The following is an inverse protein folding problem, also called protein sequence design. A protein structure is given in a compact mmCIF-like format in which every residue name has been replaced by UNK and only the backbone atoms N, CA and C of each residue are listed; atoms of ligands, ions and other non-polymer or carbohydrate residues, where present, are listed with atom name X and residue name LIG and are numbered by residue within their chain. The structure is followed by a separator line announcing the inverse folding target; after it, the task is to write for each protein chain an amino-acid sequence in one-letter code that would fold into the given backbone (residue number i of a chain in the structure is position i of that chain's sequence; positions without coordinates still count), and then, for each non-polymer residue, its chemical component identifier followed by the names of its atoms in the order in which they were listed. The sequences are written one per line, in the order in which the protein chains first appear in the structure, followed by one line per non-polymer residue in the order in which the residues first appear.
data_IF_073324115045
#
_entry.id   IF_073324115045
#
_cell.length_a   1.000
_cell.length_b   1.000
_cell.length_c   1.000
_cell.angle_alpha   90.00
_cell.angle_beta   90.00
_cell.angle_gamma   90.00
#
_symmetry.space_group_name_H-M   'P 1'
#
loop_
_entity.id
_entity.type
_entity.pdbx_description
1 polymer ?
#
# COMPACT_ATOMS: atom_id res chain seq x y z
N UNK A 1 -19.26 -0.78 5.82
CA UNK A 1 -17.63 -1.70 5.26
C UNK A 1 -17.23 -0.56 6.09
N UNK A 2 -16.15 -0.75 7.32
CA UNK A 2 -15.70 0.38 8.10
C UNK A 2 -14.34 1.09 7.33
N UNK A 3 -14.28 2.24 7.26
CA UNK A 3 -13.08 2.61 6.71
C UNK A 3 -12.94 3.66 7.98
N UNK A 4 -10.96 4.03 8.33
CA UNK A 4 -10.44 4.96 8.57
C UNK A 4 -9.85 5.96 7.76
N UNK A 5 -10.61 7.37 8.09
CA UNK A 5 -10.20 8.84 7.36
C UNK A 5 -9.13 9.40 8.51
N UNK A 6 -8.27 9.69 7.60
CA UNK A 6 -7.03 10.34 8.87
C UNK A 6 -7.15 11.83 8.23
N UNK A 7 -7.62 12.53 9.12
CA UNK A 7 -7.89 14.16 8.63
C UNK A 7 -6.36 14.78 8.65
N UNK A 8 -6.49 15.97 7.72
CA UNK A 8 -5.51 17.05 7.60
C UNK A 8 -5.41 16.81 5.87
N UNK A 9 -4.65 17.76 5.24
CA UNK A 9 -4.27 17.90 4.12
C UNK A 9 -4.45 16.88 3.19
N UNK A 10 -4.08 15.29 3.61
CA UNK A 10 -3.98 14.98 2.46
C UNK A 10 -4.56 13.27 3.14
N UNK A 11 -5.77 13.00 2.66
CA UNK A 11 -6.71 12.02 2.69
C UNK A 11 -6.15 10.36 2.90
N UNK A 12 -5.68 9.69 3.90
CA UNK A 12 -5.83 8.48 3.87
C UNK A 12 -7.07 7.39 4.23
N UNK A 13 -7.49 6.75 3.36
CA UNK A 13 -8.74 6.06 3.55
C UNK A 13 -7.65 4.36 3.95
N UNK A 14 -8.11 4.01 5.26
CA UNK A 14 -8.09 2.98 5.29
C UNK A 14 -8.81 1.93 5.41
N UNK A 15 -9.45 0.80 4.66
CA UNK A 15 -10.42 -0.29 4.77
C UNK A 15 -9.95 -1.72 5.62
N UNK A 16 -10.61 -2.08 6.14
CA UNK A 16 -10.20 -3.09 7.02
C UNK A 16 -11.16 -3.83 5.85
N UNK A 17 -10.44 -5.36 5.69
CA UNK A 17 -10.73 -6.31 4.74
C UNK A 17 -11.45 -7.19 5.30
N UNK A 18 -11.17 -7.38 7.12
CA UNK A 18 -11.70 -8.47 7.68
C UNK A 18 -13.17 -8.19 7.57
N UNK A 19 -13.83 -9.62 8.36
CA UNK A 19 -15.17 -9.52 8.00
C UNK A 19 -16.13 -9.04 9.32
N UNK A 20 -15.79 -7.90 9.78
CA UNK A 20 -16.00 -7.50 11.02
C UNK A 20 -16.12 -5.81 11.21
N UNK A 21 -16.88 -5.37 12.18
CA UNK A 21 -16.31 -3.78 12.10
C UNK A 21 -15.03 -3.61 12.62
N UNK A 22 -14.90 -2.19 12.01
CA UNK A 22 -13.47 -1.64 12.08
C UNK A 22 -13.14 -0.95 13.54
N UNK A 23 -12.21 -1.01 14.18
CA UNK A 23 -12.30 -0.56 15.29
C UNK A 23 -10.80 0.06 15.65
N UNK A 24 -10.67 1.37 15.81
CA UNK A 24 -9.80 2.26 15.26
C UNK A 24 -8.72 1.72 16.43
N UNK A 25 -9.30 0.94 18.05
CA UNK A 25 -8.22 0.83 18.78
C UNK A 25 -7.20 -0.64 18.30
N UNK A 26 -7.76 -1.57 17.21
CA UNK A 26 -6.89 -2.84 16.74
C UNK A 26 -6.17 -1.78 15.98
N UNK A 27 -5.88 -0.73 15.63
CA UNK A 27 -4.87 -0.49 14.15
C UNK A 27 -3.91 0.20 15.23
N UNK A 28 -4.29 0.61 16.27
CA UNK A 28 -3.34 1.28 17.44
C UNK A 28 -2.49 0.10 17.79
N UNK A 29 -3.09 -0.86 18.37
CA UNK A 29 -2.60 -2.35 18.94
C UNK A 29 -1.98 -2.42 18.20
N UNK A 30 -1.93 -2.46 16.68
CA UNK A 30 -0.73 -3.04 16.15
C UNK A 30 0.13 -2.10 15.51
N UNK A 31 0.95 -1.28 16.85
CA UNK A 31 1.90 -0.41 16.03
C UNK A 31 2.68 -0.65 15.12
N UNK A 32 3.26 -1.79 15.19
CA UNK A 32 4.09 -1.90 13.55
C UNK A 32 3.04 -1.88 12.21
N UNK A 33 2.31 -2.49 12.02
CA UNK A 33 1.58 -2.06 11.17
C UNK A 33 1.11 -0.66 10.78
N UNK A 34 0.58 0.11 11.73
CA UNK A 34 0.53 1.56 11.71
C UNK A 34 1.68 2.04 11.40
N UNK A 35 3.02 1.72 11.75
CA UNK A 35 4.28 2.47 11.58
C UNK A 35 4.80 2.61 10.11
N UNK A 36 4.22 1.12 9.52
CA UNK A 36 4.50 1.18 7.87
C UNK A 36 3.72 1.46 7.37
N UNK A 37 2.44 1.90 7.96
CA UNK A 37 1.29 2.32 6.59
C UNK A 37 1.29 3.48 6.50
N UNK A 38 1.98 4.48 8.01
CA UNK A 38 2.03 5.85 7.37
C UNK A 38 3.36 5.92 6.80
N UNK A 39 4.50 5.16 7.20
CA UNK A 39 5.84 5.22 6.34
C UNK A 39 5.54 5.18 4.96
N UNK A 40 4.39 4.26 4.54
CA UNK A 40 4.50 3.84 3.26
C UNK A 40 4.04 5.29 1.86
N UNK A 41 2.66 5.68 3.27
CA UNK A 41 2.43 7.30 2.60
C UNK A 41 3.01 8.25 2.96
N UNK A 42 4.09 8.25 3.60
CA UNK A 42 5.27 9.41 3.41
C UNK A 42 6.33 9.21 2.22
N UNK A 43 6.39 8.15 1.70
CA UNK A 43 6.94 7.80 0.92
C UNK A 43 6.42 8.05 -0.11
N UNK A 44 5.86 7.79 -0.76
CA UNK A 44 4.10 7.95 -1.93
C UNK A 44 4.29 9.33 -1.89
N UNK A 45 4.09 10.04 -0.89
CA UNK A 45 4.11 11.37 -0.77
C UNK A 45 5.12 12.26 -1.44
N UNK A 46 6.60 11.44 -0.39
CA UNK A 46 7.21 12.26 -1.11
C UNK A 46 7.71 12.12 -2.34
N UNK A 47 8.15 10.99 -2.65
CA UNK A 47 8.40 10.59 -4.11
C UNK A 47 7.78 10.82 -5.08
N UNK A 48 6.10 10.84 -5.07
CA UNK A 48 5.36 11.14 -6.15
C UNK A 48 5.50 10.59 -7.28
N UNK A 49 5.91 9.62 -7.38
CA UNK A 49 5.90 8.34 -8.60
C UNK A 49 4.83 7.61 -8.80
N UNK A 50 3.52 7.61 -7.80
CA UNK A 50 2.46 6.88 -8.34
C UNK A 50 1.63 7.62 -7.34
N UNK A 51 0.17 7.66 -7.76
CA UNK A 51 -1.02 8.70 -7.17
C UNK A 51 -1.83 6.87 -6.10
N UNK A 52 -2.13 7.68 -4.87
CA UNK A 52 -2.84 6.37 -4.12
C UNK A 52 -4.01 6.84 -3.65
N UNK A 53 -4.92 6.08 -3.51
CA UNK A 53 -6.62 6.94 -2.59
C UNK A 53 -6.48 5.59 -1.74
N UNK A 54 -6.63 4.18 -1.00
CA UNK A 54 -7.03 3.64 -0.07
C UNK A 54 -5.83 2.65 0.28
N UNK A 55 -5.61 2.58 1.63
CA UNK A 55 -5.04 1.24 2.20
C UNK A 55 -5.68 0.19 2.46
N UNK A 56 -5.55 -1.06 2.63
CA UNK A 56 -6.34 -2.25 2.78
C UNK A 56 -5.44 -3.18 3.55
N UNK A 57 -6.34 -3.71 4.42
CA UNK A 57 -5.88 -4.65 5.49
C UNK A 57 -6.78 -5.88 5.30
N UNK A 58 -6.13 -6.74 4.48
CA UNK A 58 -6.69 -8.03 4.52
C UNK A 58 -6.60 -8.97 6.01
N UNK A 59 -7.79 -9.90 5.70
CA UNK A 59 -8.07 -10.69 7.11
C UNK A 59 -6.62 -11.68 7.85
N UNK A 60 -6.22 -11.53 8.44
CA UNK A 60 -5.16 -12.71 9.30
C UNK A 60 -4.26 -12.81 8.33
N UNK A 61 -3.40 -11.61 7.76
CA UNK A 61 -2.41 -11.29 6.99
C UNK A 61 -1.39 -10.39 7.97
N UNK A 62 -0.10 -10.55 7.47
CA UNK A 62 0.52 -9.63 7.71
C UNK A 62 1.06 -8.21 6.97
N UNK A 63 0.60 -8.59 5.53
CA UNK A 63 0.52 -8.03 4.67
C UNK A 63 -0.15 -6.74 4.45
N UNK A 64 -0.46 -5.57 3.83
CA UNK A 64 -1.63 -4.49 3.31
C UNK A 64 -1.52 -4.26 2.10
N UNK A 65 -2.39 -3.96 1.66
CA UNK A 65 -2.75 -3.54 0.28
C UNK A 65 -2.52 -1.82 0.08
N UNK A 66 -1.96 -1.39 -0.98
CA UNK A 66 -2.58 0.25 -1.49
C UNK A 66 -3.60 0.17 -2.67
N UNK A 67 -4.31 0.96 -3.20
CA UNK A 67 -4.77 0.92 -4.29
C UNK A 67 -4.17 2.01 -4.91
N UNK A 68 -3.79 1.96 -6.02
CA UNK A 68 -3.44 3.18 -6.69
C UNK A 68 -4.87 4.53 -7.26
N UNK A 69 -4.40 5.21 -7.73
CA UNK A 69 -5.34 5.90 -8.61
C UNK A 69 -5.46 5.74 -10.22
N UNK A 70 -4.05 4.71 -10.76
CA UNK A 70 -4.34 3.96 -11.81
C UNK A 70 -5.61 2.83 -11.70
N UNK A 71 -5.86 2.47 -10.66
CA UNK A 71 -6.73 1.24 -10.18
C UNK A 71 -6.22 -0.05 -9.80
N UNK A 72 -4.39 -0.36 -9.82
CA UNK A 72 -4.11 -1.56 -9.59
C UNK A 72 -3.48 -1.28 -8.21
N UNK A 73 -3.12 -2.68 -7.75
CA UNK A 73 -2.59 -2.89 -6.57
C UNK A 73 -1.22 -2.69 -5.99
N UNK A 74 -0.69 -2.48 -5.16
CA UNK A 74 0.57 -2.68 -4.15
C UNK A 74 0.40 -3.70 -3.39
N UNK A 75 1.59 -4.67 -3.36
CA UNK A 75 0.79 -5.56 -1.97
C UNK A 75 2.41 -5.80 -1.28
N UNK A 76 2.07 -5.04 -0.37
CA UNK A 76 3.61 -4.82 0.66
C UNK A 76 3.44 -5.25 2.14
N UNK A 77 4.61 -5.74 2.40
CA UNK A 77 4.70 -7.02 3.44
C UNK A 77 5.16 -5.84 4.90
N UNK A 78 4.17 -6.14 6.12
CA UNK A 78 4.99 -4.92 6.94
C UNK A 78 5.80 -5.87 7.98
N UNK A 79 6.54 -6.52 7.87
CA UNK A 79 7.86 -7.46 8.20
C UNK A 79 9.13 -7.06 6.81
N UNK A 80 8.58 -6.67 6.40
CA UNK A 80 9.71 -6.62 5.51
C UNK A 80 10.13 -4.97 4.87
N UNK A 81 11.21 -4.42 4.56
CA UNK A 81 11.70 -2.51 4.64
C UNK A 81 10.85 -1.75 3.77
N UNK A 82 9.54 -1.29 4.12
CA UNK A 82 8.89 -0.10 3.04
C UNK A 82 9.45 0.15 2.48
N UNK A 83 10.52 1.31 2.77
CA UNK A 83 11.06 2.13 2.15
C UNK A 83 11.74 1.50 0.80
N UNK A 84 12.48 0.32 1.11
CA UNK A 84 13.47 -0.42 -0.17
C UNK A 84 12.58 -0.83 -1.29
N UNK A 85 11.39 -1.47 -0.24
CA UNK A 85 10.30 -1.79 -1.48
C UNK A 85 9.12 -1.00 -2.39
N UNK A 86 9.04 0.21 -1.64
CA UNK A 86 8.74 1.47 -2.74
C UNK A 86 9.81 2.11 -3.22
N UNK A 87 10.79 1.75 -3.07
CA UNK A 87 12.42 2.49 -4.15
C UNK A 87 12.31 1.37 -5.69
N UNK A 88 12.06 0.23 -5.15
CA UNK A 88 12.16 -0.50 -5.95
C UNK A 88 11.48 -0.64 -7.07
N UNK A 89 10.12 -0.17 -6.38
CA UNK A 89 8.83 -0.55 -6.89
C UNK A 89 8.98 1.07 -8.28
N UNK A 90 9.38 2.06 -7.52
CA UNK A 90 9.45 2.95 -8.35
C UNK A 90 10.82 2.81 -9.96
N UNK A 91 11.59 2.07 -9.37
CA UNK A 91 12.59 1.92 -10.30
C UNK A 91 12.15 0.94 -11.54
N UNK A 92 11.34 0.34 -10.89
CA UNK A 92 11.02 -1.08 -11.60
C UNK A 92 9.24 -0.24 -12.83
N UNK A 93 8.86 0.51 -11.98
CA UNK A 93 7.80 1.02 -12.98
C UNK A 93 8.53 2.29 -14.17
N UNK A 94 9.65 2.80 -13.69
CA UNK A 94 10.24 3.92 -14.86
C UNK A 94 10.85 2.41 -15.92
N UNK A 95 11.46 1.69 -15.26
CA UNK A 95 12.31 1.00 -16.09
C UNK A 95 11.47 -0.19 -16.87
N UNK A 96 10.41 -0.69 -16.41
CA UNK A 96 10.16 -1.99 -16.94
C UNK A 96 8.58 -1.17 -17.15
N UNK A 97 7.86 -0.45 -16.62
CA UNK A 97 6.41 -0.41 -16.79
C UNK A 97 5.93 0.93 -16.83
N UNK A 98 6.45 1.92 -17.59
CA UNK A 98 5.61 3.30 -17.96
C UNK A 98 4.48 2.98 -18.00
N UNK A 99 3.64 4.44 -18.00
CA UNK A 99 2.18 4.48 -17.47
C UNK A 99 1.82 3.47 -18.70
N UNK A 100 1.98 4.40 -20.02
CA UNK A 100 1.79 3.38 -21.03
C UNK A 100 1.41 2.33 -21.20
N UNK A 101 2.01 1.50 -20.37
CA UNK A 101 2.37 -0.09 -20.07
C UNK A 101 1.38 -0.32 -18.98
N UNK A 102 0.42 0.19 -18.54
CA UNK A 102 -0.06 -0.25 -17.10
C UNK A 102 -1.57 -0.76 -16.73
N UNK A 103 -2.60 -0.25 -18.57
CA UNK A 103 -3.30 -0.06 -18.13
C UNK A 103 -4.25 -1.71 -18.13
N UNK A 104 -3.77 -2.78 -17.94
CA UNK A 104 -4.40 -3.77 -17.81
C UNK A 104 -3.69 -4.51 -16.57
N UNK A 105 -2.70 -3.49 -15.62
CA UNK A 105 -2.23 -4.27 -14.80
C UNK A 105 -3.30 -3.97 -13.34
N UNK A 106 -3.10 -5.26 -12.70
CA UNK A 106 -3.74 -5.73 -11.57
C UNK A 106 -3.26 -5.53 -10.36
N UNK A 107 -2.34 -6.24 -10.17
CA UNK A 107 -1.00 -6.39 -8.84
C UNK A 107 0.06 -5.64 -9.03
N UNK A 108 0.66 -4.74 -8.36
CA UNK A 108 2.49 -5.67 -8.09
C UNK A 108 2.93 -5.97 -7.00
N UNK A 109 3.00 -7.18 -6.62
CA UNK A 109 3.50 -7.61 -5.29
C UNK A 109 5.15 -7.56 -4.98
N UNK A 110 5.29 -6.96 -3.87
CA UNK A 110 6.76 -6.58 -3.49
C UNK A 110 7.05 -6.97 -1.99
N UNK A 111 6.08 -8.41 -1.81
CA UNK A 111 6.06 -9.27 -0.54
C UNK A 111 7.78 -9.73 -0.52
N UNK A 112 7.84 -10.60 -1.79
CA UNK A 112 8.70 -11.57 -1.76
C UNK A 112 10.12 -10.67 -1.59
N UNK A 113 11.07 -10.90 -0.97
CA UNK A 113 12.36 -10.04 -0.93
C UNK A 113 13.14 -10.51 -2.04
N UNK A 114 13.73 -9.41 -3.11
CA UNK A 114 14.36 -9.56 -4.42
C UNK A 114 13.63 -9.37 -5.54
N UNK A 115 12.31 -9.72 -5.43
CA UNK A 115 11.34 -9.96 -6.21
C UNK A 115 10.65 -9.33 -6.87
N UNK A 116 9.98 -9.02 -7.70
CA UNK A 116 8.93 -8.07 -8.02
C UNK A 116 8.02 -8.73 -9.03
N UNK A 117 6.67 -9.51 -8.50
CA UNK A 117 5.73 -10.02 -9.30
C UNK A 117 4.57 -9.37 -9.59
N UNK A 118 4.24 -9.69 -11.07
CA UNK A 118 2.62 -8.44 -11.35
C UNK A 118 2.05 -9.01 -12.09
N UNK A 119 0.85 -8.52 -12.01
CA UNK A 119 -0.54 -9.43 -13.46
C UNK A 119 -0.97 -8.03 -14.12
#
# INVERSE_FOLDING_TARGET
KPALRFSGEIFLTIEDGRDRDFNLGDIFDDRELFDKINLARNILDELKFIGYSNFFLPQGSFEFRIKTKEGWYIYLDKENDVSTQLVALKKFLEEKLPESRRQTLQYIDLRVNNRIYYR
#
